data_IF_653332297630
#
_entry.id   IF_653332297630
#
_cell.length_a   1.000
_cell.length_b   1.000
_cell.length_c   1.000
_cell.angle_alpha   90.00
_cell.angle_beta   90.00
_cell.angle_gamma   90.00
#
_symmetry.space_group_name_H-M   'P 1'
#
loop_
_entity.id
_entity.type
_entity.pdbx_description
1 polymer ?
#
# COMPACT_ATOMS: atom_id res chain seq x y z
N UNK A 1 -10.75 -16.88 -12.38
CA UNK A 1 -11.44 -15.74 -13.22
C UNK A 1 -10.58 -14.71 -13.06
N UNK A 2 -9.65 -14.22 -13.73
CA UNK A 2 -9.09 -12.77 -13.82
C UNK A 2 -9.95 -11.50 -13.74
N UNK A 3 -9.91 -10.77 -13.45
CA UNK A 3 -10.70 -9.52 -13.37
C UNK A 3 -9.58 -8.35 -14.01
N UNK A 4 -9.53 -8.32 -15.14
CA UNK A 4 -9.09 -7.26 -16.15
C UNK A 4 -9.72 -5.99 -15.87
N UNK A 5 -8.54 -5.14 -15.02
CA UNK A 5 -8.99 -3.60 -15.24
C UNK A 5 -9.06 -3.32 -16.44
N UNK A 6 -10.36 -2.87 -16.59
CA UNK A 6 -10.47 -2.03 -18.05
C UNK A 6 -10.09 -0.27 -17.54
N UNK A 7 -10.12 0.52 -17.95
CA UNK A 7 -10.26 2.09 -17.86
C UNK A 7 -11.44 2.94 -18.30
N UNK A 8 -12.21 2.50 -17.92
CA UNK A 8 -13.31 3.51 -18.41
C UNK A 8 -13.31 4.80 -18.94
N UNK A 9 -13.73 4.77 -19.82
CA UNK A 9 -13.61 6.20 -20.92
C UNK A 9 -15.16 6.96 -20.40
N UNK A 10 -15.41 8.19 -20.17
CA UNK A 10 -16.16 9.33 -19.56
C UNK A 10 -17.28 9.93 -20.47
N UNK A 11 -17.58 8.18 -20.91
CA UNK A 11 -18.88 8.66 -22.15
C UNK A 11 -20.01 7.02 -22.11
N UNK A 12 -20.18 6.68 -21.29
CA UNK A 12 -21.37 5.84 -21.16
C UNK A 12 -22.24 6.16 -20.39
N UNK A 13 -23.41 6.07 -21.30
CA UNK A 13 -25.40 6.48 -20.34
C UNK A 13 -25.31 4.95 -19.77
N UNK A 14 -25.37 5.15 -18.67
CA UNK A 14 -26.21 4.39 -17.74
C UNK A 14 -27.25 3.48 -18.50
N UNK A 15 -27.00 2.21 -18.86
CA UNK A 15 -28.22 1.75 -19.63
C UNK A 15 -29.02 1.14 -18.98
N UNK A 16 -28.75 0.91 -17.17
CA UNK A 16 -29.25 0.18 -15.78
C UNK A 16 -29.17 1.35 -14.95
N UNK A 17 -30.71 1.19 -13.72
CA UNK A 17 -30.45 1.45 -12.75
C UNK A 17 -28.76 1.32 -12.01
N UNK A 18 -28.89 0.03 -12.15
CA UNK A 18 -27.49 -0.73 -10.86
C UNK A 18 -26.10 -0.50 -12.10
N UNK A 19 -25.87 0.65 -12.97
CA UNK A 19 -24.48 0.92 -13.19
C UNK A 19 -24.36 2.58 -13.52
N UNK A 20 -25.74 2.82 -12.63
CA UNK A 20 -25.11 4.39 -12.39
C UNK A 20 -25.65 4.50 -10.25
N UNK A 21 -25.34 3.26 -9.55
CA UNK A 21 -24.97 3.40 -8.52
C UNK A 21 -23.67 3.69 -8.01
N UNK A 22 -23.08 4.64 -7.73
CA UNK A 22 -21.41 4.34 -7.20
C UNK A 22 -21.44 4.05 -5.71
N UNK A 23 -20.59 2.80 -5.82
CA UNK A 23 -20.20 2.47 -4.52
C UNK A 23 -19.96 2.94 -3.30
N UNK A 24 -20.20 3.14 -1.99
CA UNK A 24 -19.73 3.62 -1.50
C UNK A 24 -18.73 3.48 -0.30
N UNK A 25 -17.83 4.53 -0.48
CA UNK A 25 -16.46 5.01 0.01
C UNK A 25 -16.26 4.74 1.65
N UNK A 26 -15.82 4.36 2.68
CA UNK A 26 -15.94 4.86 4.14
C UNK A 26 -14.28 4.79 4.16
N UNK A 27 -13.67 5.16 5.39
CA UNK A 27 -13.00 5.22 5.74
C UNK A 27 -12.65 5.38 7.36
N UNK A 28 -11.81 4.75 8.16
CA UNK A 28 -11.73 5.48 9.44
C UNK A 28 -10.84 6.69 10.06
N UNK A 29 -11.11 7.66 10.91
CA UNK A 29 -10.53 8.76 11.37
C UNK A 29 -10.35 8.38 12.49
N UNK A 30 -9.16 8.77 12.75
CA UNK A 30 -8.48 8.53 14.50
C UNK A 30 -7.96 10.72 14.97
N UNK A 31 -8.81 10.91 15.70
CA UNK A 31 -8.71 11.98 16.63
C UNK A 31 -7.36 11.94 17.50
N UNK A 32 -6.87 12.90 17.63
CA UNK A 32 -6.31 12.95 19.10
C UNK A 32 -7.43 12.87 20.00
N UNK A 33 -7.17 12.91 21.13
CA UNK A 33 -7.96 12.91 22.70
C UNK A 33 -9.13 13.90 23.00
N UNK A 34 -8.53 15.19 22.99
CA UNK A 34 -9.20 16.56 22.94
C UNK A 34 -9.62 16.83 22.04
N UNK A 35 -9.23 16.19 20.97
CA UNK A 35 -10.58 16.71 19.62
C UNK A 35 -11.56 15.66 19.25
N UNK A 36 -11.01 14.01 19.56
CA UNK A 36 -12.30 13.10 19.70
C UNK A 36 -13.40 13.45 20.58
N UNK A 37 -13.16 14.23 21.82
CA UNK A 37 -14.52 14.38 22.87
C UNK A 37 -15.36 15.30 21.96
N UNK A 38 -14.41 16.12 21.28
CA UNK A 38 -15.48 17.52 20.69
C UNK A 38 -16.28 16.99 19.57
N UNK A 39 -16.04 16.29 18.50
CA UNK A 39 -16.15 15.16 17.77
C UNK A 39 -17.38 14.15 18.46
N UNK A 40 -16.92 13.73 19.46
CA UNK A 40 -18.26 12.87 20.29
C UNK A 40 -19.45 13.47 20.35
N UNK A 41 -19.25 15.18 20.91
CA UNK A 41 -20.37 15.56 21.26
C UNK A 41 -21.06 16.21 20.42
N UNK A 42 -20.12 16.52 19.11
CA UNK A 42 -20.82 16.67 17.44
C UNK A 42 -21.85 16.34 17.03
N UNK A 43 -21.18 14.21 17.05
CA UNK A 43 -22.03 13.53 16.82
C UNK A 43 -23.40 12.92 17.64
N UNK A 44 -23.31 13.23 18.92
CA UNK A 44 -24.49 13.71 19.93
C UNK A 44 -25.54 14.24 19.79
N UNK A 45 -25.40 15.27 18.70
CA UNK A 45 -25.89 16.87 18.82
C UNK A 45 -26.60 16.29 17.06
N UNK A 46 -26.83 15.61 17.30
CA UNK A 46 -27.66 15.17 15.55
C UNK A 46 -26.41 15.02 14.50
N UNK A 47 -25.35 15.21 14.82
CA UNK A 47 -23.81 15.60 13.59
C UNK A 47 -23.88 16.85 13.34
N UNK A 48 -22.71 17.19 12.76
CA UNK A 48 -21.72 18.23 12.65
C UNK A 48 -22.22 19.30 11.78
N UNK A 49 -23.07 20.38 12.15
CA UNK A 49 -23.66 21.71 11.46
C UNK A 49 -22.25 22.38 10.08
N UNK A 50 -23.11 22.86 9.03
CA UNK A 50 -21.96 23.17 8.37
C UNK A 50 -20.88 23.67 8.65
N UNK A 51 -19.61 23.68 8.40
CA UNK A 51 -18.29 23.81 8.60
C UNK A 51 -17.40 23.35 9.76
N UNK A 52 -18.17 22.68 10.53
CA UNK A 52 -17.49 22.49 12.04
C UNK A 52 -16.26 21.07 11.49
N UNK A 53 -16.57 20.68 10.35
CA UNK A 53 -15.44 19.63 10.22
C UNK A 53 -15.83 19.91 8.34
N UNK A 54 -13.91 19.99 8.45
CA UNK A 54 -13.82 19.50 7.30
C UNK A 54 -12.64 19.36 6.85
N UNK A 55 -12.45 18.24 5.54
CA UNK A 55 -11.57 17.44 5.08
C UNK A 55 -11.03 17.79 3.86
N UNK A 56 -10.06 18.11 3.50
CA UNK A 56 -9.43 18.36 2.60
C UNK A 56 -7.69 17.37 2.13
N UNK A 57 -7.78 16.65 1.23
CA UNK A 57 -7.02 15.49 0.58
C UNK A 57 -5.41 16.46 0.17
N UNK A 58 -5.01 16.39 0.22
CA UNK A 58 -3.47 16.63 -0.98
C UNK A 58 -3.46 15.41 -1.95
N UNK A 59 -2.63 15.93 -2.91
CA UNK A 59 -2.75 15.50 -3.90
C UNK A 59 -2.03 14.03 -3.98
N UNK A 60 -1.02 13.84 -3.48
CA UNK A 60 -0.45 12.66 -3.31
C UNK A 60 -1.17 11.70 -2.52
N UNK A 61 -2.27 11.52 -2.57
CA UNK A 61 -3.56 10.64 -1.54
C UNK A 61 -3.05 10.11 -0.46
N UNK A 62 -2.00 10.31 0.39
CA UNK A 62 -1.66 10.19 1.59
C UNK A 62 -1.23 11.31 2.75
N UNK A 63 -1.48 12.61 2.39
CA UNK A 63 -1.75 13.43 3.45
C UNK A 63 -3.15 13.94 3.34
N UNK A 64 -3.75 14.28 4.28
CA UNK A 64 -4.90 15.64 4.27
C UNK A 64 -5.26 16.70 5.29
N UNK A 65 -5.45 17.27 5.64
CA UNK A 65 -5.44 18.37 6.46
C UNK A 65 -7.28 18.28 6.49
N UNK A 66 -7.49 18.75 8.32
CA UNK A 66 -8.52 18.49 8.40
C UNK A 66 -8.87 19.63 9.73
N UNK A 67 -9.93 19.64 9.29
CA UNK A 67 -10.25 21.00 10.51
C UNK A 67 -11.85 20.40 11.46
N UNK A 68 -11.38 20.62 12.52
CA UNK A 68 -12.48 20.60 13.86
C UNK A 68 -12.87 21.98 14.19
N UNK A 69 -13.93 22.54 14.51
CA UNK A 69 -14.06 23.68 14.65
C UNK A 69 -12.91 24.76 14.21
N UNK A 70 -12.32 25.37 15.08
CA UNK A 70 -11.29 26.10 15.26
C UNK A 70 -9.89 25.69 15.01
N UNK A 71 -10.30 24.07 15.49
CA UNK A 71 -8.75 23.31 16.28
C UNK A 71 -8.11 22.50 14.19
N UNK A 72 -6.68 23.41 13.75
CA UNK A 72 -6.48 22.79 12.07
C UNK A 72 -5.83 21.38 12.88
N UNK A 73 -6.00 20.95 12.32
CA UNK A 73 -5.05 19.08 12.15
C UNK A 73 -4.13 18.52 10.79
N UNK A 74 -3.24 17.99 10.68
CA UNK A 74 -2.40 17.21 9.77
C UNK A 74 -2.75 15.76 10.14
N UNK A 75 -3.08 15.52 8.80
CA UNK A 75 -3.46 13.96 8.61
C UNK A 75 -2.86 13.03 7.83
N UNK A 76 -2.35 12.17 8.34
CA UNK A 76 -1.71 11.23 7.09
C UNK A 76 -2.52 9.50 7.19
N UNK A 77 -2.75 9.34 6.09
CA UNK A 77 -3.20 8.02 5.66
C UNK A 77 -2.59 6.87 5.40
N UNK A 78 -3.20 5.87 5.91
CA UNK A 78 -2.06 4.76 6.38
C UNK A 78 -2.77 3.36 6.05
N UNK A 79 -2.04 2.41 5.76
CA UNK A 79 -2.69 1.00 5.01
C UNK A 79 -2.58 0.04 6.09
N UNK A 80 -4.01 -0.43 6.90
CA UNK A 80 -4.27 -1.12 7.56
C UNK A 80 -3.80 -2.53 7.21
N UNK A 81 -2.97 -3.42 8.50
CA UNK A 81 -2.69 -5.07 7.87
C UNK A 81 -3.89 -5.72 7.76
N UNK A 82 -5.26 -5.37 8.04
CA UNK A 82 -6.46 -6.60 8.56
C UNK A 82 -7.38 -5.35 7.42
N UNK A 83 -8.41 -6.65 5.80
CA UNK A 83 -9.27 -5.76 4.98
C UNK A 83 -10.42 -6.14 6.77
N UNK A 84 -11.05 -4.97 6.74
CA UNK A 84 -12.46 -4.91 7.63
C UNK A 84 -13.47 -4.86 7.41
N UNK A 85 -14.59 -5.49 7.12
CA UNK A 85 -15.71 -5.10 6.60
C UNK A 85 -16.85 -4.50 6.98
N UNK A 86 -17.12 -3.30 6.47
CA UNK A 86 -18.57 -3.02 7.47
C UNK A 86 -19.93 -3.52 7.07
N UNK A 87 -20.60 -3.25 7.88
CA UNK A 87 -21.98 -4.57 7.51
C UNK A 87 -22.99 -3.23 8.36
N UNK A 88 -24.29 -3.92 7.61
CA UNK A 88 -25.57 -2.88 8.46
C UNK A 88 -26.44 -4.45 8.51
N UNK A 89 -27.40 -3.97 9.70
CA UNK A 89 -28.24 -5.34 10.00
C UNK A 89 -29.40 -4.40 10.62
N UNK A 90 -30.75 -4.45 10.31
CA UNK A 90 -31.63 -3.73 10.87
C UNK A 90 -32.49 -5.11 12.03
N UNK A 91 -32.42 -6.24 12.40
CA UNK A 91 -32.75 -7.07 13.16
C UNK A 91 -31.85 -7.82 13.89
N UNK A 92 -30.47 -7.40 14.16
CA UNK A 92 -28.82 -7.97 15.01
C UNK A 92 -28.76 -8.95 14.45
N UNK A 93 -29.65 -10.20 13.62
CA UNK A 93 -29.29 -11.23 13.36
C UNK A 93 -28.71 -11.39 11.65
N UNK A 94 -29.30 -10.42 10.96
CA UNK A 94 -28.89 -10.58 9.44
C UNK A 94 -28.56 -9.27 9.35
N UNK A 95 -26.71 -9.43 8.90
CA UNK A 95 -26.14 -8.38 8.69
C UNK A 95 -25.61 -8.51 6.82
N UNK A 96 -25.39 -7.53 6.39
CA UNK A 96 -25.46 -7.33 4.83
C UNK A 96 -24.15 -6.55 5.15
N UNK A 97 -23.58 -7.05 3.79
CA UNK A 97 -21.76 -5.86 3.74
C UNK A 97 -22.24 -4.89 2.99
N UNK A 98 -21.56 -3.90 3.27
CA UNK A 98 -21.81 -2.51 2.93
C UNK A 98 -20.34 -2.31 1.99
N UNK A 99 -19.38 -2.43 2.47
CA UNK A 99 -17.65 -2.06 1.96
C UNK A 99 -16.94 -2.66 2.48
N UNK A 100 -15.94 -2.31 1.80
CA UNK A 100 -14.61 -3.21 2.96
C UNK A 100 -13.80 -1.51 2.84
N UNK A 101 -12.96 -1.86 4.11
CA UNK A 101 -11.86 -0.90 4.69
C UNK A 101 -11.01 -1.38 4.69
N UNK A 102 -9.40 -0.64 4.45
CA UNK A 102 -7.99 -1.10 4.33
C UNK A 102 -7.29 0.48 4.66
N UNK A 103 -7.79 1.22 5.08
CA UNK A 103 -6.92 2.58 5.22
C UNK A 103 -7.56 2.97 6.40
N UNK A 104 -6.72 3.99 7.14
CA UNK A 104 -7.21 4.77 8.49
C UNK A 104 -6.69 5.99 8.17
N UNK A 105 -6.89 7.15 8.51
CA UNK A 105 -6.55 8.65 8.20
C UNK A 105 -6.17 8.93 9.83
N UNK A 106 -4.69 9.16 10.28
CA UNK A 106 -4.50 9.42 11.41
C UNK A 106 -4.29 11.23 11.90
N UNK A 107 -5.23 11.84 12.68
CA UNK A 107 -5.30 12.93 12.37
C UNK A 107 -3.76 13.75 13.74
N UNK A 108 -3.11 14.43 13.49
CA UNK A 108 -2.46 14.86 14.44
C UNK A 108 -2.74 16.56 14.93
N UNK A 109 -1.99 17.37 15.69
CA UNK A 109 -2.05 18.30 15.80
C UNK A 109 -0.98 19.06 15.12
N UNK A 110 -1.10 20.11 14.67
CA UNK A 110 -0.68 20.98 13.41
C UNK A 110 1.00 21.85 14.38
N UNK A 111 2.10 20.87 13.87
CA UNK A 111 3.62 20.82 14.46
C UNK A 111 4.14 21.47 13.36
N UNK A 112 4.43 22.96 13.10
CA UNK A 112 5.51 23.82 12.80
C UNK A 112 6.49 22.96 11.87
N UNK A 113 7.59 22.55 12.71
CA UNK A 113 8.57 22.42 12.20
C UNK A 113 8.97 20.61 11.69
N UNK A 114 8.31 19.77 11.59
CA UNK A 114 8.71 18.23 11.66
C UNK A 114 7.88 17.48 9.85
N UNK A 115 7.40 19.10 9.38
CA UNK A 115 6.63 18.39 7.79
C UNK A 115 7.61 18.67 6.32
N UNK A 116 8.29 19.53 6.94
CA UNK A 116 9.08 20.02 5.22
C UNK A 116 10.25 18.89 5.00
N UNK A 117 11.24 18.59 6.26
CA UNK A 117 12.01 17.79 6.55
C UNK A 117 11.61 16.52 5.89
N UNK A 118 10.24 16.07 6.21
CA UNK A 118 9.71 14.74 5.71
C UNK A 118 9.34 14.20 4.02
N UNK A 119 8.88 15.43 3.92
CA UNK A 119 8.58 15.99 2.52
C UNK A 119 10.02 15.19 1.52
N UNK A 120 10.80 16.01 1.55
CA UNK A 120 12.08 16.00 1.08
C UNK A 120 13.03 14.71 1.01
N UNK A 121 13.25 13.85 2.67
CA UNK A 121 13.44 12.44 2.61
C UNK A 121 12.69 11.62 1.97
N UNK A 122 11.36 11.19 1.49
CA UNK A 122 10.85 10.46 1.38
C UNK A 122 10.71 10.56 -0.16
N UNK A 123 11.36 11.35 -0.90
CA UNK A 123 11.66 11.37 -2.67
C UNK A 123 12.87 10.44 -2.86
N UNK A 124 13.72 10.53 -1.53
CA UNK A 124 15.20 9.47 -1.87
C UNK A 124 14.80 8.10 -1.63
N UNK A 125 13.79 7.79 -0.92
CA UNK A 125 13.07 6.51 -0.80
C UNK A 125 13.24 5.67 -1.82
N UNK A 126 13.25 4.05 -1.89
CA UNK A 126 13.40 3.37 -2.74
C UNK A 126 11.44 2.98 -2.37
N UNK A 127 11.16 2.65 -3.88
CA UNK A 127 9.15 2.26 -3.61
C UNK A 127 8.76 1.55 -2.65
N UNK A 128 9.77 0.30 -1.65
CA UNK A 128 9.42 -1.20 -0.92
C UNK A 128 9.65 0.37 0.36
N UNK A 129 10.67 1.09 0.60
CA UNK A 129 10.71 1.74 1.84
C UNK A 129 9.99 3.33 2.06
N UNK A 130 8.50 3.94 0.82
CA UNK A 130 7.82 4.43 1.07
C UNK A 130 6.40 3.64 1.63
N UNK A 131 6.31 2.54 1.00
CA UNK A 131 5.10 1.76 1.30
C UNK A 131 5.18 1.59 2.63
N UNK A 132 6.40 0.95 3.57
CA UNK A 132 6.34 0.51 5.08
C UNK A 132 6.30 2.33 5.48
N UNK A 133 6.63 3.33 4.81
CA UNK A 133 6.28 4.44 5.83
C UNK A 133 4.61 4.90 5.89
N UNK A 134 3.97 4.61 5.31
CA UNK A 134 2.56 4.50 4.82
C UNK A 134 1.55 2.99 5.21
N UNK A 135 2.15 2.28 5.82
CA UNK A 135 2.15 1.01 6.52
C UNK A 135 1.62 1.07 7.85
N UNK A 136 0.52 1.11 8.58
CA UNK A 136 -0.24 0.74 10.00
C UNK A 136 0.63 -0.42 10.25
N UNK A 137 1.02 -0.84 11.27
CA UNK A 137 1.59 -1.60 11.94
C UNK A 137 0.65 -2.66 13.33
N UNK A 138 -0.65 -1.67 13.24
CA UNK A 138 -1.70 -2.46 14.16
C UNK A 138 -3.21 -2.26 13.18
N UNK A 139 -3.56 -3.51 13.65
CA UNK A 139 -5.15 -3.62 13.08
C UNK A 139 -6.21 -3.02 14.32
N UNK A 140 -7.25 -2.74 13.49
CA UNK A 140 -8.19 -1.98 14.90
C UNK A 140 -8.29 -2.54 16.16
N UNK A 141 -7.98 -3.91 15.89
CA UNK A 141 -8.74 -4.32 17.61
C UNK A 141 -7.50 -4.77 18.41
N UNK A 142 -7.49 -4.50 19.46
CA UNK A 142 -6.35 -5.07 20.63
C UNK A 142 -5.92 -6.15 20.07
N UNK A 143 -6.36 -7.26 19.87
CA UNK A 143 -5.73 -8.87 19.76
C UNK A 143 -4.88 -8.43 18.25
N UNK A 144 -5.09 -7.43 17.43
CA UNK A 144 -4.06 -7.54 16.21
C UNK A 144 -3.31 -6.16 16.15
N UNK A 145 -2.53 -6.03 17.78
CA UNK A 145 -1.63 -5.51 17.40
C UNK A 145 -0.29 -6.01 17.27
N UNK A 146 0.29 -5.30 16.44
CA UNK A 146 1.72 -5.95 15.37
C UNK A 146 1.31 -6.76 14.61
N UNK A 147 0.26 -7.01 14.01
CA UNK A 147 -0.45 -7.94 12.89
C UNK A 147 0.19 -8.43 12.12
N UNK A 148 1.24 -7.55 11.08
CA UNK A 148 2.34 -7.68 10.14
C UNK A 148 3.39 -9.12 10.77
N UNK A 149 4.20 -8.39 11.86
CA UNK A 149 4.76 -8.90 12.51
C UNK A 149 4.96 -10.34 12.98
N UNK A 150 3.60 -10.33 13.97
CA UNK A 150 3.44 -11.48 15.28
C UNK A 150 2.48 -12.06 14.63
N UNK A 151 1.05 -12.08 13.76
CA UNK A 151 0.23 -12.63 13.50
C UNK A 151 0.06 -13.09 11.59
N UNK A 152 0.50 -12.77 11.08
CA UNK A 152 0.76 -12.78 9.61
C UNK A 152 1.93 -13.65 9.25
N UNK A 153 1.76 -14.90 8.67
CA UNK A 153 2.49 -15.77 7.77
C UNK A 153 3.30 -14.95 6.89
N UNK A 154 4.58 -15.31 7.12
CA UNK A 154 5.46 -14.48 5.85
C UNK A 154 5.39 -15.44 5.04
N UNK A 155 4.96 -15.38 3.81
CA UNK A 155 5.78 -15.47 2.08
C UNK A 155 6.48 -15.48 1.97
N UNK A 156 7.14 -16.78 1.47
CA UNK A 156 8.70 -16.75 0.89
C UNK A 156 8.41 -16.03 -0.32
N UNK A 157 8.99 -14.81 -0.80
CA UNK A 157 9.14 -14.28 -2.28
C UNK A 157 9.73 -15.62 -2.81
N UNK A 158 8.63 -15.86 -4.23
CA UNK A 158 9.15 -16.49 -5.05
C UNK A 158 10.26 -15.24 -5.60
N UNK A 159 11.91 -15.72 -6.00
CA UNK A 159 12.95 -14.66 -5.90
C UNK A 159 12.36 -14.62 -7.62
N UNK A 160 11.66 -15.32 -8.25
CA UNK A 160 11.68 -15.02 -9.52
C UNK A 160 10.46 -13.96 -10.04
N UNK A 161 9.78 -13.87 -9.24
CA UNK A 161 8.61 -13.15 -9.58
C UNK A 161 8.70 -11.56 -9.70
N UNK A 162 9.11 -10.99 -9.01
CA UNK A 162 9.52 -9.59 -8.49
C UNK A 162 10.78 -8.80 -9.18
N UNK A 163 11.10 -9.40 -10.43
CA UNK A 163 12.49 -9.12 -10.47
C UNK A 163 12.07 -7.94 -11.98
N UNK A 164 11.84 -7.09 -12.24
CA UNK A 164 11.74 -6.63 -13.21
C UNK A 164 13.03 -6.14 -13.88
N UNK A 165 14.18 -5.79 -13.18
CA UNK A 165 15.28 -5.44 -13.98
C UNK A 165 15.58 -6.70 -14.30
N UNK A 166 15.47 -7.97 -13.84
CA UNK A 166 15.94 -9.15 -14.64
C UNK A 166 15.04 -9.80 -15.82
N UNK A 167 13.88 -9.46 -16.01
CA UNK A 167 13.08 -9.21 -17.05
C UNK A 167 13.55 -8.84 -18.20
N UNK A 168 13.97 -6.91 -17.69
CA UNK A 168 14.66 -6.40 -18.85
C UNK A 168 16.49 -7.06 -19.45
N UNK A 169 16.81 -7.67 -18.63
CA UNK A 169 17.77 -8.05 -18.93
C UNK A 169 17.87 -8.98 -19.77
N UNK A 170 16.94 -10.05 -19.32
CA UNK A 170 16.26 -11.60 -20.04
C UNK A 170 16.05 -10.65 -21.25
N UNK A 171 15.16 -9.89 -21.82
CA UNK A 171 14.63 -9.42 -22.95
C UNK A 171 15.86 -8.90 -23.76
N UNK A 172 17.07 -8.07 -22.98
CA UNK A 172 18.21 -7.70 -23.96
C UNK A 172 18.80 -9.01 -24.50
N UNK A 173 19.33 -10.15 -23.43
CA UNK A 173 20.15 -11.21 -24.15
C UNK A 173 19.38 -11.98 -24.95
N UNK A 174 17.96 -12.03 -24.70
CA UNK A 174 17.23 -12.49 -26.25
C UNK A 174 17.23 -12.03 -27.20
N UNK A 175 17.08 -10.49 -27.11
CA UNK A 175 17.51 -9.90 -29.01
C UNK A 175 18.95 -9.72 -29.02
N UNK A 176 19.25 -9.97 -28.21
CA UNK A 176 21.10 -10.04 -29.08
C UNK A 176 21.42 -11.21 -29.30
N UNK A 177 20.63 -12.30 -29.01
CA UNK A 177 20.74 -13.89 -29.58
C UNK A 177 19.58 -14.11 -30.77
N UNK A 178 18.46 -13.29 -31.01
CA UNK A 178 18.04 -12.85 -31.68
C UNK A 178 18.84 -12.44 -33.44
N UNK A 179 19.64 -11.43 -33.14
CA UNK A 179 20.60 -10.75 -33.61
C UNK A 179 22.01 -11.10 -34.43
N UNK A 180 22.36 -12.35 -33.35
CA UNK A 180 23.04 -13.21 -33.94
C UNK A 180 23.63 -14.12 -34.88
N UNK A 181 24.23 -14.71 -35.54
CA UNK A 181 24.22 -15.80 -36.59
C UNK A 181 24.16 -16.97 -35.97
N UNK A 182 24.77 -17.00 -34.49
CA UNK A 182 24.87 -18.52 -33.71
C UNK A 182 24.75 -18.01 -32.18
N UNK A 183 23.97 -18.65 -31.45
CA UNK A 183 24.25 -18.57 -29.57
C UNK A 183 24.63 -19.51 -28.93
N UNK A 184 25.42 -19.77 -28.23
CA UNK A 184 25.25 -21.40 -27.50
C UNK A 184 25.39 -20.57 -26.09
N UNK A 185 24.67 -21.46 -24.77
CA UNK A 185 25.16 -21.35 -23.67
C UNK A 185 25.31 -22.16 -22.46
N UNK A 186 26.58 -22.03 -22.04
CA UNK A 186 26.69 -23.36 -20.77
C UNK A 186 26.71 -22.98 -19.26
N UNK A 187 26.06 -23.76 -18.79
CA UNK A 187 25.88 -23.85 -17.34
C UNK A 187 27.05 -23.94 -16.45
N UNK A 188 27.51 -22.87 -15.52
CA UNK A 188 28.60 -22.90 -15.22
C UNK A 188 28.61 -23.14 -13.17
N UNK A 189 28.86 -24.01 -13.18
CA UNK A 189 29.36 -24.44 -11.45
C UNK A 189 29.91 -23.26 -10.72
N UNK A 190 29.63 -22.76 -9.80
CA UNK A 190 30.80 -21.64 -9.20
C UNK A 190 31.44 -22.56 -8.27
N UNK A 191 31.20 -23.85 -8.01
CA UNK A 191 31.97 -24.55 -6.88
C UNK A 191 32.87 -25.30 -7.50
N UNK A 192 33.12 -25.77 -8.72
CA UNK A 192 34.22 -26.14 -9.73
C UNK A 192 35.30 -25.31 -9.97
N UNK A 193 35.29 -23.91 -10.15
CA UNK A 193 36.50 -23.49 -10.37
C UNK A 193 37.57 -23.39 -9.43
N UNK A 194 37.27 -24.40 -8.16
CA UNK A 194 38.15 -24.63 -6.92
C UNK A 194 39.27 -26.10 -7.31
N UNK A 195 38.95 -26.59 -8.73
CA UNK A 195 38.78 -28.17 -9.27
C UNK A 195 40.11 -27.46 -10.18
N UNK A 196 39.45 -26.60 -10.82
CA UNK A 196 40.14 -26.26 -12.21
C UNK A 196 41.76 -25.58 -12.36
N UNK A 197 42.22 -25.39 -11.25
CA UNK A 197 43.21 -24.64 -11.11
C UNK A 197 44.24 -25.57 -10.22
N UNK A 198 44.17 -26.88 -10.00
CA UNK A 198 44.89 -28.23 -9.68
C UNK A 198 45.47 -28.82 -10.71
N UNK A 199 44.41 -28.27 -11.72
CA UNK A 199 45.51 -29.27 -13.16
C UNK A 199 46.62 -28.47 -13.59
N UNK A 200 46.01 -27.45 -13.74
CA UNK A 200 47.53 -27.00 -14.79
C UNK A 200 48.66 -26.62 -13.96
N UNK A 201 48.48 -27.25 -12.69
CA UNK A 201 50.31 -27.05 -12.08
C UNK A 201 51.05 -28.65 -12.35
N UNK A 202 50.49 -29.57 -12.80
CA UNK A 202 50.98 -30.97 -12.40
C UNK A 202 51.26 -31.34 -13.97
N UNK A 203 50.90 -30.56 -14.83
CA UNK A 203 51.43 -30.64 -16.53
C UNK A 203 52.62 -30.14 -16.98
N UNK A 204 53.28 -29.51 -15.68
CA UNK A 204 55.05 -28.78 -15.89
C UNK A 204 55.85 -29.33 -15.46
N UNK A 205 55.88 -30.69 -15.19
CA UNK A 205 57.02 -31.74 -14.76
C UNK A 205 57.21 -33.15 -14.77
N UNK A 206 57.33 -32.92 -16.28
CA UNK A 206 58.28 -34.35 -16.19
C UNK A 206 58.62 -34.78 -17.97
#
# INVERSE_FOLDING_TARGET
MERTYQKRSLTKVAEHPEDALEWETHFIIRFPEDIAEKVDKMIANDGPVANEIMINFDADNRHAHVQVDNSPLQAKILDLPCVTEVMKTLDNETMYKVTDLSQIIICEHKNSESQSLHAQRLIELTKSRRDKLFSHPDGLTPPMKSARKRRFRKTKKNKYVDAPDVEKEVRRLLREDLESISSEYILLNKDNEASSNIKKDFSQQS
#
